data_IF_507527888574
#
_entry.id   IF_507527888574
#
_cell.length_a   1.000
_cell.length_b   1.000
_cell.length_c   1.000
_cell.angle_alpha   90.00
_cell.angle_beta   90.00
_cell.angle_gamma   90.00
#
_symmetry.space_group_name_H-M   'P 1'
#
loop_
_entity.id
_entity.type
_entity.pdbx_description
1 polymer ?
#
# COMPACT_ATOMS: atom_id res chain seq x y z
N UNK A 1 -16.90 3.72 -33.65
CA UNK A 1 -17.58 3.63 -32.29
C UNK A 1 -18.26 2.30 -32.43
N UNK A 2 -18.24 1.57 -30.99
CA UNK A 2 -18.82 0.29 -30.52
C UNK A 2 -20.17 0.84 -30.36
N UNK A 3 -21.17 0.15 -29.96
CA UNK A 3 -22.35 0.42 -29.57
C UNK A 3 -21.75 0.54 -27.72
N UNK A 4 -22.85 1.04 -26.78
CA UNK A 4 -21.95 1.39 -25.67
C UNK A 4 -22.62 0.15 -24.92
N UNK A 5 -21.88 -0.53 -24.10
CA UNK A 5 -22.08 -1.88 -23.35
C UNK A 5 -22.16 -1.74 -22.22
N UNK A 6 -23.37 -2.23 -21.33
CA UNK A 6 -23.15 -1.53 -19.52
C UNK A 6 -22.62 -2.93 -18.95
N UNK A 7 -23.25 -4.12 -19.75
CA UNK A 7 -22.09 -5.70 -19.32
C UNK A 7 -21.02 -5.43 -19.20
N UNK A 8 -20.05 -4.94 -20.26
CA UNK A 8 -18.51 -4.65 -20.61
C UNK A 8 -17.92 -3.65 -19.95
N UNK A 9 -18.34 -3.11 -19.33
CA UNK A 9 -18.30 -1.47 -18.12
C UNK A 9 -18.78 -2.35 -17.23
N UNK A 10 -19.32 -2.63 -16.54
CA UNK A 10 -19.62 -3.68 -14.92
C UNK A 10 -18.33 -4.73 -15.48
N UNK A 11 -18.15 -5.10 -15.61
CA UNK A 11 -16.92 -6.34 -16.14
C UNK A 11 -16.24 -5.30 -15.82
N UNK A 12 -15.23 -4.69 -15.83
CA UNK A 12 -14.33 -3.89 -16.39
C UNK A 12 -14.17 -2.93 -15.04
N UNK A 13 -15.27 -2.74 -14.60
CA UNK A 13 -15.04 -1.89 -13.03
C UNK A 13 -14.89 -3.51 -11.65
N UNK A 14 -15.32 -4.35 -12.17
CA UNK A 14 -15.57 -5.36 -11.51
C UNK A 14 -13.85 -6.09 -11.31
N UNK A 15 -13.36 -5.85 -12.31
CA UNK A 15 -11.79 -6.06 -12.46
C UNK A 15 -10.98 -5.67 -11.69
N UNK A 16 -11.35 -4.38 -11.81
CA UNK A 16 -10.58 -2.77 -11.32
C UNK A 16 -10.72 -3.39 -9.61
N UNK A 17 -12.25 -3.51 -9.31
CA UNK A 17 -12.12 -3.73 -7.85
C UNK A 17 -11.82 -5.04 -7.62
N UNK A 18 -11.71 -5.92 -7.66
CA UNK A 18 -10.80 -7.45 -7.24
C UNK A 18 -9.01 -7.32 -7.46
N UNK A 19 -9.07 -6.13 -8.60
CA UNK A 19 -6.84 -5.85 -8.75
C UNK A 19 -6.90 -4.82 -7.16
N UNK A 20 -7.74 -4.10 -7.03
CA UNK A 20 -7.49 -3.51 -5.86
C UNK A 20 -7.56 -4.37 -4.29
N UNK A 21 -8.77 -5.57 -4.39
CA UNK A 21 -8.37 -6.50 -3.28
C UNK A 21 -7.46 -7.28 -3.47
N UNK A 22 -6.55 -7.63 -4.38
CA UNK A 22 -5.79 -8.23 -4.60
C UNK A 22 -4.30 -7.24 -4.29
N UNK A 23 -4.08 -6.11 -4.08
CA UNK A 23 -3.28 -5.17 -3.31
C UNK A 23 -3.30 -4.88 -1.95
N UNK A 24 -4.68 -4.74 -1.45
CA UNK A 24 -5.30 -5.30 -0.05
C UNK A 24 -4.39 -6.20 0.91
N UNK A 25 -4.37 -7.53 -0.26
CA UNK A 25 -3.68 -8.80 0.37
C UNK A 25 -2.79 -8.53 0.84
N UNK A 26 -2.53 -7.83 -0.87
CA UNK A 26 -0.50 -7.88 -0.76
C UNK A 26 -0.49 -6.76 0.35
N UNK A 27 -0.52 -5.82 0.63
CA UNK A 27 -0.31 -4.91 1.79
C UNK A 27 -0.08 -5.59 3.00
N UNK A 28 -1.45 -6.34 2.98
CA UNK A 28 -1.63 -6.89 4.68
C UNK A 28 -0.55 -7.59 4.89
N UNK A 29 -0.20 -8.44 4.10
CA UNK A 29 0.76 -9.91 4.35
C UNK A 29 2.03 -9.19 4.32
N UNK A 30 2.74 -8.24 3.46
CA UNK A 30 3.58 -7.33 3.78
C UNK A 30 3.92 -6.99 5.00
N UNK A 31 2.90 -5.97 5.81
CA UNK A 31 3.10 -5.71 7.07
C UNK A 31 3.16 -6.49 8.14
N UNK A 32 2.38 -7.87 7.90
CA UNK A 32 2.80 -8.71 8.84
C UNK A 32 4.34 -9.20 8.61
N UNK A 33 4.43 -9.24 7.47
CA UNK A 33 6.09 -10.22 7.51
C UNK A 33 6.92 -9.06 7.78
N UNK A 34 6.89 -7.66 7.48
CA UNK A 34 7.77 -6.68 8.50
C UNK A 34 7.76 -6.86 9.67
N UNK A 35 6.77 -6.97 10.37
CA UNK A 35 6.53 -6.85 11.98
C UNK A 35 6.72 -7.97 12.36
N UNK A 36 6.35 -9.83 11.70
CA UNK A 36 7.15 -10.63 11.89
C UNK A 36 8.83 -10.70 12.37
N UNK A 37 9.11 -10.19 10.99
CA UNK A 37 10.80 -9.71 10.66
C UNK A 37 11.65 -9.05 11.99
N UNK A 38 10.45 -7.74 12.21
CA UNK A 38 11.13 -7.42 13.21
C UNK A 38 11.01 -7.90 14.81
N UNK A 39 9.54 -8.78 14.97
CA UNK A 39 9.89 -8.88 16.67
C UNK A 39 11.29 -10.57 16.59
N UNK A 40 11.18 -11.38 15.23
CA UNK A 40 11.95 -12.29 15.48
C UNK A 40 13.43 -12.16 15.44
N UNK A 41 13.93 -10.51 14.84
CA UNK A 41 15.18 -10.21 14.67
C UNK A 41 15.74 -8.99 16.20
N UNK A 42 14.87 -8.99 16.38
CA UNK A 42 14.65 -8.07 17.70
C UNK A 42 15.06 -9.04 19.01
N UNK A 43 14.55 -9.86 19.03
CA UNK A 43 14.85 -11.58 19.78
C UNK A 43 16.43 -11.80 19.66
N UNK A 44 16.64 -11.82 18.57
CA UNK A 44 17.87 -12.09 18.48
C UNK A 44 19.24 -11.18 18.42
N UNK A 45 19.11 -10.07 18.12
CA UNK A 45 20.13 -9.06 18.63
C UNK A 45 20.10 -8.90 20.02
N UNK A 46 18.78 -8.74 20.49
CA UNK A 46 18.84 -8.96 22.12
C UNK A 46 19.58 -10.81 22.67
N UNK A 47 19.26 -11.75 22.05
CA UNK A 47 20.26 -12.19 22.79
C UNK A 47 21.59 -12.30 22.40
N UNK A 48 22.10 -12.09 20.99
CA UNK A 48 23.82 -11.34 20.87
C UNK A 48 24.10 -10.76 21.57
N UNK A 49 23.68 -9.30 22.19
CA UNK A 49 24.07 -9.08 22.95
C UNK A 49 24.02 -9.05 24.33
N UNK A 50 23.92 -10.68 24.94
CA UNK A 50 23.88 -11.09 26.17
C UNK A 50 25.64 -10.93 26.35
N UNK A 51 26.45 -10.98 27.75
CA UNK A 51 27.48 -10.52 28.04
C UNK A 51 28.58 -12.31 27.47
N UNK A 52 28.00 -13.27 26.76
CA UNK A 52 28.59 -14.50 26.31
C UNK A 52 29.21 -14.23 24.84
N UNK A 53 29.07 -13.02 24.17
CA UNK A 53 28.95 -12.87 22.78
C UNK A 53 30.33 -12.43 22.47
N UNK A 54 31.01 -13.26 21.88
CA UNK A 54 32.61 -13.09 21.04
C UNK A 54 32.82 -12.20 20.14
N UNK A 55 31.37 -11.74 19.50
CA UNK A 55 31.55 -10.79 18.29
C UNK A 55 31.86 -9.35 18.55
N UNK A 56 32.64 -8.84 18.13
CA UNK A 56 32.99 -7.02 18.33
C UNK A 56 31.60 -6.68 18.05
N UNK A 57 31.23 -5.43 18.98
CA UNK A 57 30.31 -4.47 18.62
C UNK A 57 30.85 -3.51 17.68
N UNK A 58 29.83 -3.18 17.12
CA UNK A 58 30.49 -2.14 16.20
C UNK A 58 30.56 -0.64 16.74
N UNK A 59 31.41 0.16 16.25
CA UNK A 59 31.39 1.82 16.96
C UNK A 59 30.23 2.14 18.28
N UNK A 60 29.08 1.56 17.51
CA UNK A 60 27.70 1.89 18.64
C UNK A 60 27.23 1.19 19.84
N UNK A 61 27.93 -0.05 19.56
CA UNK A 61 27.98 -1.03 20.42
C UNK A 61 26.91 -2.05 20.08
N UNK A 62 25.90 -2.24 18.66
CA UNK A 62 25.37 -2.95 18.38
C UNK A 62 25.89 -3.76 17.26
N UNK A 63 25.63 -5.30 17.19
CA UNK A 63 26.14 -5.97 16.31
C UNK A 63 25.41 -5.56 14.98
N UNK A 64 26.88 -6.06 13.87
CA UNK A 64 26.41 -5.70 12.76
C UNK A 64 25.71 -7.15 11.81
N UNK A 65 24.62 -6.84 11.37
CA UNK A 65 24.13 -8.03 10.63
C UNK A 65 24.51 -8.26 8.92
N UNK A 66 25.08 -9.24 8.74
CA UNK A 66 25.60 -9.18 7.22
C UNK A 66 23.55 -9.49 7.04
N UNK A 67 22.88 -9.06 5.63
CA UNK A 67 22.12 -9.63 4.75
C UNK A 67 23.13 -9.81 3.36
N UNK A 68 23.18 -11.49 3.05
CA UNK A 68 24.02 -11.31 1.50
C UNK A 68 23.23 -12.00 1.03
N UNK A 69 22.32 -11.35 -0.28
CA UNK A 69 21.74 -12.60 -1.05
C UNK A 69 22.88 -12.50 -2.75
N UNK A 70 23.48 -13.57 -2.85
CA UNK A 70 23.78 -14.05 -3.99
C UNK A 70 23.12 -14.58 -4.89
N UNK A 71 23.65 -13.74 -6.41
CA UNK A 71 22.77 -13.61 -7.99
C UNK A 71 23.18 -15.51 -8.21
N UNK A 72 23.86 -15.77 -7.70
CA UNK A 72 24.63 -17.22 -8.44
C UNK A 72 25.79 -17.69 -7.10
N UNK A 73 25.31 -18.50 -6.70
CA UNK A 73 26.07 -19.26 -5.32
C UNK A 73 27.33 -19.83 -5.30
N UNK A 74 27.30 -20.32 -7.07
CA UNK A 74 28.69 -20.35 -7.44
C UNK A 74 30.02 -19.42 -7.68
N UNK A 75 28.89 -17.89 -7.05
CA UNK A 75 30.00 -17.08 -7.37
C UNK A 75 29.59 -16.12 -6.18
N UNK A 76 30.33 -16.16 -5.20
CA UNK A 76 29.76 -15.65 -3.37
C UNK A 76 30.47 -14.12 -3.48
N UNK A 77 31.05 -13.73 -4.32
CA UNK A 77 31.68 -12.39 -4.57
C UNK A 77 30.68 -11.28 -4.60
N UNK A 78 29.39 -11.60 -5.49
CA UNK A 78 28.84 -10.91 -5.90
C UNK A 78 27.78 -10.80 -5.24
N UNK A 79 27.04 -10.03 -4.15
CA UNK A 79 26.23 -9.35 -3.19
C UNK A 79 25.17 -8.44 -4.02
N UNK A 80 24.05 -8.95 -3.66
CA UNK A 80 22.72 -8.08 -4.01
C UNK A 80 22.73 -7.13 -3.33
N UNK A 81 22.39 -7.79 -1.72
CA UNK A 81 22.33 -6.74 -0.85
C UNK A 81 23.50 -5.88 -0.02
N UNK A 82 23.33 -5.13 0.60
CA UNK A 82 23.90 -3.88 1.38
C UNK A 82 24.00 -4.66 2.73
N UNK A 83 25.55 -5.02 2.86
CA UNK A 83 25.60 -5.17 4.55
C UNK A 83 24.55 -3.73 5.71
N UNK A 84 23.99 -4.29 6.57
CA UNK A 84 23.18 -3.26 6.95
C UNK A 84 23.25 -3.39 8.20
N UNK A 85 23.21 -2.27 9.33
CA UNK A 85 23.66 -2.29 10.83
C UNK A 85 22.15 -2.85 11.22
N UNK A 86 22.38 -3.73 12.71
CA UNK A 86 21.08 -4.58 13.06
C UNK A 86 20.32 -3.28 13.42
N UNK A 87 20.58 -2.15 13.95
CA UNK A 87 19.49 -1.14 14.59
C UNK A 87 18.73 -0.06 13.23
N UNK A 88 19.98 -0.30 12.10
CA UNK A 88 18.97 0.12 10.94
C UNK A 88 18.14 -0.67 10.22
N UNK A 89 18.40 -1.95 10.44
CA UNK A 89 17.12 -3.07 10.09
C UNK A 89 15.99 -3.63 10.24
N UNK A 90 16.08 -2.52 12.25
CA UNK A 90 14.97 -2.97 12.53
C UNK A 90 14.13 -1.93 13.16
N UNK A 91 14.98 -0.66 12.45
CA UNK A 91 14.22 1.01 12.27
C UNK A 91 13.37 0.44 10.96
N UNK A 92 14.06 -0.40 9.90
CA UNK A 92 13.01 -0.04 8.44
C UNK A 92 12.01 -1.00 8.56
N UNK A 93 11.91 -1.80 9.34
CA UNK A 93 11.06 -3.12 9.62
C UNK A 93 9.97 -2.58 10.69
N UNK A 94 10.26 -1.56 11.31
CA UNK A 94 9.41 -1.41 12.54
C UNK A 94 7.96 -0.84 11.95
N UNK A 95 6.67 -0.62 12.37
CA UNK A 95 5.50 -0.21 11.79
C UNK A 95 5.80 0.91 11.57
N UNK A 96 5.15 1.56 10.42
CA UNK A 96 5.26 2.85 9.84
C UNK A 96 6.96 2.95 9.22
N UNK A 97 7.60 1.94 8.91
CA UNK A 97 8.89 2.10 8.79
C UNK A 97 9.66 2.44 7.61
N UNK A 98 10.52 2.25 7.34
CA UNK A 98 11.12 2.51 5.74
C UNK A 98 10.52 1.47 4.35
N UNK A 99 10.85 0.43 4.88
CA UNK A 99 10.28 -0.41 4.20
C UNK A 99 8.46 -1.00 4.15
N UNK A 100 7.36 -0.22 5.06
CA UNK A 100 6.09 -0.75 4.93
C UNK A 100 6.21 1.30 3.87
N UNK A 101 6.70 2.37 4.15
CA UNK A 101 6.46 3.31 2.96
C UNK A 101 6.59 2.95 1.97
N UNK A 102 7.98 2.40 1.78
CA UNK A 102 8.30 1.57 0.44
C UNK A 102 7.53 1.02 -0.34
N UNK A 103 6.54 -0.01 0.16
CA UNK A 103 5.61 -1.11 -0.07
C UNK A 103 4.24 -0.13 -0.45
N UNK A 104 3.87 1.06 0.68
CA UNK A 104 2.58 1.68 0.22
C UNK A 104 3.07 2.76 -1.04
N UNK A 105 3.99 3.30 -1.00
CA UNK A 105 4.39 3.95 -2.33
C UNK A 105 4.33 3.11 -3.35
N UNK A 106 4.75 1.91 -3.56
CA UNK A 106 4.78 1.21 -4.64
C UNK A 106 3.16 0.57 -4.95
N UNK A 107 2.68 0.01 -4.00
CA UNK A 107 0.95 0.14 -4.49
C UNK A 107 0.05 1.12 -4.87
N UNK A 108 0.74 2.93 -4.21
CA UNK A 108 -0.28 3.89 -5.22
C UNK A 108 0.35 3.89 -6.43
N UNK A 109 1.32 3.57 -6.98
CA UNK A 109 2.03 3.71 -8.01
C UNK A 109 0.67 2.70 -9.28
N UNK A 110 0.81 1.26 -8.38
CA UNK A 110 0.86 0.63 -9.44
C UNK A 110 -0.96 0.38 -9.72
N UNK A 111 -1.61 0.58 -8.83
CA UNK A 111 -2.97 1.05 -8.62
C UNK A 111 -3.54 2.21 -9.46
N UNK A 112 -2.53 3.37 -9.53
CA UNK A 112 -2.66 4.29 -10.43
C UNK A 112 -2.18 4.16 -11.90
N UNK A 113 -1.52 3.35 -12.38
CA UNK A 113 -0.64 2.73 -13.64
C UNK A 113 -2.02 1.71 -14.13
N UNK A 114 -2.66 0.59 -13.65
CA UNK A 114 -3.57 -0.45 -13.56
C UNK A 114 -4.43 0.61 -14.16
N UNK A 115 -5.05 1.46 -13.58
CA UNK A 115 -6.21 2.36 -13.74
C UNK A 115 -6.06 3.52 -15.03
N UNK A 116 -5.10 3.93 -15.26
CA UNK A 116 -4.73 4.68 -16.27
C UNK A 116 -4.52 4.28 -17.77
N UNK A 117 -3.50 3.12 -17.31
CA UNK A 117 -3.41 2.34 -18.91
C UNK A 117 -4.62 1.04 -19.81
N UNK A 118 -4.66 0.82 -18.14
CA UNK A 118 -5.51 -0.26 -18.44
C UNK A 118 -7.17 -0.01 -18.41
N UNK A 119 -7.46 0.22 -17.43
CA UNK A 119 -9.37 0.25 -16.87
C UNK A 119 -9.83 1.64 -17.29
N UNK A 120 -9.26 2.61 -17.30
CA UNK A 120 -9.75 3.53 -18.19
C UNK A 120 -10.12 3.54 -19.57
N UNK A 121 -9.09 3.16 -20.40
CA UNK A 121 -9.08 3.39 -21.71
C UNK A 121 -10.51 2.11 -22.21
N UNK A 122 -10.59 1.53 -21.41
CA UNK A 122 -11.86 -0.21 -21.87
C UNK A 122 -13.25 0.16 -21.18
N UNK A 123 -13.50 1.36 -19.76
CA UNK A 123 -14.58 1.75 -19.43
C UNK A 123 -14.71 3.18 -20.50
N UNK A 124 -13.96 3.70 -21.15
CA UNK A 124 -14.45 4.51 -22.27
C UNK A 124 -14.96 4.07 -23.51
N UNK A 125 -13.69 2.97 -24.01
CA UNK A 125 -14.79 2.36 -24.76
C UNK A 125 -16.07 1.41 -24.27
N UNK A 126 -16.01 1.17 -23.24
CA UNK A 126 -17.50 0.32 -23.07
C UNK A 126 -18.63 0.87 -23.13
N UNK A 127 -18.62 3.08 -22.66
CA UNK A 127 -19.49 3.58 -22.53
C UNK A 127 -19.67 4.79 -23.71
N UNK A 128 -19.09 4.59 -24.75
CA UNK A 128 -18.93 5.08 -26.12
C UNK A 128 -18.12 6.96 -25.98
N UNK A 129 -17.33 6.83 -24.92
CA UNK A 129 -16.52 8.39 -24.69
C UNK A 129 -15.22 8.17 -24.52
N UNK A 130 -14.66 9.47 -25.01
CA UNK A 130 -13.30 9.45 -24.48
C UNK A 130 -12.87 9.27 -23.71
N UNK A 131 -11.73 8.57 -23.61
CA UNK A 131 -10.81 8.30 -21.73
C UNK A 131 -10.89 9.45 -20.98
N UNK A 132 -11.00 10.59 -21.25
CA UNK A 132 -10.57 11.69 -20.59
C UNK A 132 -12.31 11.88 -19.92
N UNK A 133 -13.48 11.88 -20.78
CA UNK A 133 -14.79 11.91 -20.29
C UNK A 133 -14.91 10.81 -18.99
N UNK A 134 -13.82 9.79 -18.65
CA UNK A 134 -14.20 9.10 -17.25
C UNK A 134 -13.53 9.90 -15.93
N UNK A 135 -14.12 10.51 -15.08
CA UNK A 135 -13.50 11.34 -14.19
C UNK A 135 -13.99 10.40 -13.19
N UNK A 136 -13.02 10.59 -12.27
CA UNK A 136 -12.25 9.83 -11.35
C UNK A 136 -11.99 10.50 -10.03
N UNK A 137 -12.31 11.36 -9.21
CA UNK A 137 -11.85 12.29 -8.09
C UNK A 137 -10.12 11.37 -7.35
N UNK A 138 -10.60 10.18 -6.94
CA UNK A 138 -9.34 9.64 -5.83
C UNK A 138 -8.27 9.49 -7.14
N UNK A 139 -8.66 9.12 -8.19
CA UNK A 139 -7.69 9.01 -9.64
C UNK A 139 -6.84 10.37 -9.49
N UNK A 140 -7.53 11.11 -9.43
CA UNK A 140 -6.54 12.77 -9.81
C UNK A 140 -5.97 12.68 -8.28
N UNK A 141 -6.20 12.29 -7.40
CA UNK A 141 -5.32 12.69 -6.05
C UNK A 141 -4.40 11.71 -6.05
N UNK A 142 -4.41 10.28 -6.74
CA UNK A 142 -3.72 9.32 -6.82
C UNK A 142 -2.19 9.35 -7.96
N UNK A 143 -2.57 10.60 -9.23
CA UNK A 143 -1.74 10.87 -9.96
C UNK A 143 -1.01 11.97 -9.45
N UNK A 144 -1.34 12.89 -8.99
CA UNK A 144 -0.83 13.88 -8.02
C UNK A 144 0.15 13.14 -7.00
N UNK A 145 -0.10 12.35 -6.23
CA UNK A 145 0.81 11.36 -5.51
C UNK A 145 2.02 10.94 -6.03
N UNK A 146 1.73 10.14 -7.13
CA UNK A 146 2.86 9.26 -7.62
C UNK A 146 3.80 10.16 -8.09
N UNK A 147 3.02 11.12 -8.86
CA UNK A 147 4.22 12.66 -9.96
C UNK A 147 4.84 12.88 -8.20
N UNK A 148 4.58 12.84 -7.18
CA UNK A 148 5.41 13.68 -6.27
C UNK A 148 6.27 12.66 -5.76
N UNK A 149 5.65 11.10 -5.49
CA UNK A 149 6.81 10.44 -5.22
C UNK A 149 7.96 9.76 -6.30
N UNK A 150 7.27 9.78 -7.39
CA UNK A 150 8.56 9.83 -8.77
C UNK A 150 9.59 10.86 -8.95
N UNK A 151 8.85 12.55 -8.77
CA UNK A 151 9.97 13.57 -9.02
C UNK A 151 10.32 14.38 -8.22
N UNK A 152 9.44 14.64 -6.95
CA UNK A 152 9.79 15.32 -5.67
C UNK A 152 10.32 14.73 -4.97
N UNK A 153 10.96 13.53 -4.55
CA UNK A 153 11.23 12.37 -3.62
C UNK A 153 10.67 12.60 -2.21
N UNK A 154 9.11 12.41 -2.42
CA UNK A 154 7.92 12.17 -1.97
C UNK A 154 7.92 13.21 -0.86
N UNK A 155 8.12 14.63 -1.07
CA UNK A 155 7.53 16.17 -0.30
C UNK A 155 6.76 16.77 -1.00
N UNK A 156 5.38 17.08 -0.60
CA UNK A 156 4.26 17.27 -0.62
C UNK A 156 4.35 18.79 -0.70
N UNK A 157 4.42 19.70 -1.85
CA UNK A 157 4.51 21.25 -2.16
C UNK A 157 3.19 21.68 -1.94
N UNK A 158 2.78 22.90 -1.61
CA UNK A 158 1.44 23.70 -1.27
C UNK A 158 0.53 23.60 -2.44
N UNK A 159 1.24 23.86 -3.65
CA UNK A 159 0.56 24.03 -5.01
C UNK A 159 0.06 22.88 -5.15
N UNK A 160 0.54 21.55 -5.09
CA UNK A 160 0.29 19.96 -5.53
C UNK A 160 -0.76 19.51 -3.71
N UNK A 161 -0.58 19.86 -3.04
CA UNK A 161 -1.56 19.95 -1.60
C UNK A 161 -2.65 20.50 -1.98
N UNK A 162 -2.72 21.68 -2.42
CA UNK A 162 -4.14 22.53 -2.96
C UNK A 162 -4.83 21.70 -4.05
N UNK A 163 -4.23 20.89 -4.75
CA UNK A 163 -4.90 20.03 -6.07
C UNK A 163 -5.11 18.81 -5.37
N UNK A 164 -4.96 18.30 -4.36
CA UNK A 164 -5.41 17.16 -3.57
C UNK A 164 -7.25 17.47 -3.33
N UNK A 165 -8.19 16.61 -3.35
CA UNK A 165 -9.55 16.91 -3.08
C UNK A 165 -9.80 15.67 -2.06
N UNK A 166 -9.32 14.79 -2.15
CA UNK A 166 -10.19 13.57 -1.15
C UNK A 166 -8.96 13.26 -0.21
N UNK A 167 -7.98 13.46 -0.21
CA UNK A 167 -6.45 13.19 0.34
C UNK A 167 -5.83 14.30 1.00
N UNK A 168 -6.00 15.29 0.73
CA UNK A 168 -4.84 16.36 1.09
C UNK A 168 -5.22 16.75 2.86
N UNK A 169 -6.12 16.19 3.52
CA UNK A 169 -6.22 15.96 5.12
C UNK A 169 -5.00 14.99 5.58
N UNK A 170 -4.32 14.24 4.72
CA UNK A 170 -3.75 12.76 5.13
C UNK A 170 -2.29 13.33 5.23
N UNK A 171 -1.78 14.43 4.71
CA UNK A 171 -0.70 14.80 4.75
C UNK A 171 0.05 15.96 4.74
N UNK A 172 0.76 16.45 4.95
CA UNK A 172 1.56 17.47 6.08
C UNK A 172 2.21 18.28 4.50
N UNK A 173 2.39 19.47 4.41
CA UNK A 173 2.48 20.48 3.63
C UNK A 173 4.32 21.24 3.49
N UNK A 174 5.37 20.69 2.84
CA UNK A 174 6.11 20.91 3.10
C UNK A 174 7.00 19.46 3.65
N UNK A 175 6.10 18.36 3.87
CA UNK A 175 6.82 16.76 4.30
C UNK A 175 6.97 16.12 3.77
N UNK A 176 7.57 14.76 3.74
CA UNK A 176 7.52 13.67 3.01
C UNK A 176 6.36 13.20 3.06
N UNK A 177 5.45 12.28 1.92
CA UNK A 177 4.31 11.69 1.82
C UNK A 177 4.77 10.27 3.00
N UNK A 178 3.93 10.19 4.19
CA UNK A 178 4.10 9.81 5.21
C UNK A 178 2.58 8.79 4.92
N UNK A 179 2.48 7.00 4.64
CA UNK A 179 1.44 6.26 4.54
C UNK A 179 0.97 5.97 5.78
N UNK A 180 0.25 6.19 6.38
CA UNK A 180 0.26 5.35 7.54
C UNK A 180 -1.05 4.25 7.50
N UNK A 181 -1.13 2.94 7.64
CA UNK A 181 -2.15 2.20 7.77
C UNK A 181 -3.49 2.31 7.05
N UNK A 182 -4.27 3.31 8.42
CA UNK A 182 -5.34 3.81 8.40
C UNK A 182 -5.52 5.16 7.38
N UNK A 183 -4.27 5.37 6.38
CA UNK A 183 -3.92 6.33 5.34
C UNK A 183 -4.20 5.30 4.32
N UNK A 184 -3.72 4.06 4.27
CA UNK A 184 -4.04 3.43 3.12
C UNK A 184 -5.52 2.54 2.88
N UNK A 185 -5.54 2.27 4.31
CA UNK A 185 -7.34 1.83 4.27
C UNK A 185 -8.01 2.13 3.58
N UNK A 186 -7.81 3.86 4.44
CA UNK A 186 -8.69 5.26 3.67
C UNK A 186 -8.82 5.37 2.04
N UNK A 187 -7.81 5.27 1.35
CA UNK A 187 -7.42 5.01 -0.16
C UNK A 187 -7.98 3.68 -0.43
N UNK A 188 -8.01 2.43 -0.40
CA UNK A 188 -8.38 1.23 -0.78
C UNK A 188 -10.38 1.84 -0.57
N UNK A 189 -10.55 2.29 0.56
CA UNK A 189 -12.04 2.30 0.52
C UNK A 189 -12.39 3.49 0.24
N UNK A 190 -11.85 4.56 -0.77
CA UNK A 190 -12.35 5.27 -1.78
C UNK A 190 -12.58 4.70 -3.05
N UNK A 191 -11.37 3.95 -3.07
CA UNK A 191 -11.03 3.13 -4.71
C UNK A 191 -12.47 2.54 -4.72
N UNK A 192 -13.03 1.95 -3.58
CA UNK A 192 -13.96 1.22 -4.06
C UNK A 192 -15.18 1.99 -3.94
N UNK A 193 -15.44 2.93 -3.55
CA UNK A 193 -16.73 3.76 -3.64
C UNK A 193 -16.53 4.46 -5.02
N UNK A 194 -15.78 4.64 -5.42
CA UNK A 194 -15.57 5.75 -6.69
C UNK A 194 -16.02 4.34 -7.75
N UNK A 195 -15.46 3.34 -7.35
CA UNK A 195 -16.35 2.19 -8.59
C UNK A 195 -17.62 1.97 -8.30
N UNK A 196 -18.22 1.88 -7.22
CA UNK A 196 -19.49 1.70 -6.94
C UNK A 196 -19.95 3.32 -7.93
N UNK A 197 -19.71 4.09 -7.56
CA UNK A 197 -20.15 5.55 -7.97
C UNK A 197 -20.35 5.23 -9.62
N UNK A 198 -18.99 5.10 -10.24
CA UNK A 198 -19.20 4.67 -11.80
C UNK A 198 -20.24 3.94 -12.24
N UNK A 199 -20.36 2.30 -11.81
CA UNK A 199 -21.38 1.88 -11.95
C UNK A 199 -22.89 2.28 -11.38
N UNK A 200 -23.06 2.86 -10.94
CA UNK A 200 -24.33 3.69 -10.25
C UNK A 200 -24.87 4.82 -11.37
N UNK A 201 -23.64 5.30 -11.26
CA UNK A 201 -23.87 6.68 -12.10
C UNK A 201 -23.99 6.38 -13.78
N UNK A 202 -23.62 4.88 -14.08
CA UNK A 202 -24.01 4.49 -15.49
C UNK A 202 -25.58 3.99 -15.39
N UNK A 203 -26.00 2.83 -14.63
CA UNK A 203 -27.61 2.95 -14.36
C UNK A 203 -28.52 3.94 -14.20
N UNK A 204 -28.00 5.16 -14.12
CA UNK A 204 -29.32 6.20 -14.01
C UNK A 204 -29.68 6.18 -12.69
N UNK A 205 -29.03 4.94 -11.92
CA UNK A 205 -29.23 5.11 -10.08
C UNK A 205 -28.79 6.54 -9.74
N UNK A 206 -29.70 7.94 -9.56
CA UNK A 206 -29.19 8.83 -8.76
C UNK A 206 -29.16 8.48 -7.75
N UNK A 207 -27.89 8.98 -7.01
CA UNK A 207 -26.84 8.87 -5.78
C UNK A 207 -28.35 8.58 -4.71
N UNK A 208 -28.26 6.73 -4.38
CA UNK A 208 -28.19 6.26 -3.18
C UNK A 208 -26.31 6.53 -2.39
N UNK A 209 -26.19 7.33 -1.69
CA UNK A 209 -24.82 7.44 -0.99
C UNK A 209 -24.90 6.26 -0.18
N UNK A 210 -23.97 4.98 -0.44
CA UNK A 210 -24.05 3.66 0.00
C UNK A 210 -23.55 4.41 1.54
N UNK A 211 -24.53 3.98 2.82
CA UNK A 211 -23.84 4.93 4.09
C UNK A 211 -22.74 4.38 4.54
N UNK A 212 -21.83 5.47 4.92
CA UNK A 212 -20.67 4.75 5.51
C UNK A 212 -21.31 3.36 6.72
N UNK A 213 -22.55 3.27 7.05
CA UNK A 213 -22.77 2.54 8.18
C UNK A 213 -22.79 1.19 7.22
N UNK A 214 -23.16 1.16 6.38
CA UNK A 214 -23.64 -0.19 5.30
C UNK A 214 -22.44 -0.61 4.95
N UNK A 215 -21.42 0.05 4.96
CA UNK A 215 -19.49 -0.26 4.82
C UNK A 215 -18.80 -0.58 6.12
N UNK A 216 -20.16 -0.53 7.41
CA UNK A 216 -19.11 -0.87 8.38
C UNK A 216 -19.20 -2.39 8.52
N UNK A 217 -20.06 -3.18 8.17
CA UNK A 217 -20.71 -4.87 8.21
C UNK A 217 -19.38 -5.61 7.08
N UNK A 218 -19.12 -4.63 5.76
CA UNK A 218 -18.05 -5.47 4.92
C UNK A 218 -17.03 -5.41 5.46
N UNK A 219 -16.13 -3.78 6.40
CA UNK A 219 -14.92 -4.03 6.91
C UNK A 219 -15.12 -4.72 8.17
N UNK A 220 -15.98 -5.68 8.66
CA UNK A 220 -15.60 -6.36 9.74
C UNK A 220 -15.77 -7.79 9.49
N UNK A 221 -16.21 -7.96 8.47
CA UNK A 221 -15.13 -9.62 7.69
C UNK A 221 -13.44 -9.87 7.50
N UNK A 222 -12.88 -8.41 7.16
CA UNK A 222 -11.57 -8.32 7.24
C UNK A 222 -10.67 -7.74 7.89
N UNK A 223 -11.26 -7.14 9.48
CA UNK A 223 -10.71 -6.94 10.59
C UNK A 223 -9.03 -8.33 10.96
N UNK A 224 -8.84 -7.78 11.35
CA UNK A 224 -7.50 -8.92 11.65
C UNK A 224 -8.31 -9.50 12.93
N UNK A 225 -8.13 -11.09 12.44
CA UNK A 225 -8.71 -12.25 13.52
C UNK A 225 -8.15 -11.76 14.60
N UNK A 226 -8.62 -12.35 15.35
CA UNK A 226 -8.57 -12.28 17.13
C UNK A 226 -7.71 -13.62 17.09
N UNK A 227 -6.15 -13.30 17.21
CA UNK A 227 -5.82 -14.55 17.43
C UNK A 227 -6.22 -15.26 18.59
N UNK A 228 -6.85 -16.13 18.74
CA UNK A 228 -7.53 -16.71 20.30
C UNK A 228 -6.01 -17.22 20.75
N UNK A 229 -6.25 -16.17 22.19
CA UNK A 229 -5.09 -17.11 23.35
C UNK A 229 -5.23 -17.87 23.09
N UNK A 230 -4.76 -19.10 23.00
CA UNK A 230 -4.44 -20.69 23.63
C UNK A 230 -4.20 -20.70 25.10
N UNK A 231 -5.73 -20.65 25.53
CA UNK A 231 -5.76 -21.23 27.01
C UNK A 231 -4.41 -22.14 27.21
N UNK A 232 -4.13 -21.61 28.31
CA UNK A 232 -2.52 -22.47 29.02
C UNK A 232 -3.63 -24.02 29.48
N UNK A 233 -3.39 -25.41 28.81
CA UNK A 233 -3.36 -26.16 29.00
C UNK A 233 -3.15 -26.46 30.63
N UNK A 234 -4.76 -26.89 31.32
CA UNK A 234 -4.34 -26.95 32.64
C UNK A 234 -3.92 -27.96 33.31
N UNK A 235 -3.22 -28.60 34.57
CA UNK A 235 -2.53 -29.97 34.81
C UNK A 235 -3.35 -30.85 35.06
#
# INVERSE_FOLDING_TARGET
MSEPSKEQFDEVVREYIDFVNEQVGAYMSALAGFAGHHARFSRQVHRANRPVSTRPPDETGMPTVVWASYEDPSKPDIIHNQIIRSDEYLEANRPGGANEQQHSRSILIFLFTYWEDEIRPRLARAKGVEPNEIQADIMGDLRTLRNIILHSKSVLRPDKHASLRLLGEMFEVNKELEFTYEGMHRIFVLLKQECARLLFGWLGVEDGPVKPEELKDVAIQFGPGRLRKSEPDAP
#
